data_IF_249280322162
#
_entry.id   IF_249280322162
#
_cell.length_a   1.000
_cell.length_b   1.000
_cell.length_c   1.000
_cell.angle_alpha   90.00
_cell.angle_beta   90.00
_cell.angle_gamma   90.00
#
_symmetry.space_group_name_H-M   'P 1'
#
loop_
_entity.id
_entity.type
_entity.pdbx_description
1 polymer ?
#
# COMPACT_ATOMS: atom_id res chain seq x y z
N UNK A 1 -12.27 1.38 16.09
CA UNK A 1 -12.50 0.15 16.93
C UNK A 1 -10.90 -0.72 17.85
N UNK A 2 -10.61 -0.50 18.73
CA UNK A 2 -9.22 -1.57 18.72
C UNK A 2 -9.43 -2.72 18.60
N UNK A 3 -8.25 -3.31 18.22
CA UNK A 3 -8.54 -5.04 18.13
C UNK A 3 -8.65 -5.60 19.73
N UNK A 4 -9.97 -6.25 20.06
CA UNK A 4 -9.75 -7.12 20.82
C UNK A 4 -8.22 -8.16 21.22
N UNK A 5 -7.84 -7.75 22.24
CA UNK A 5 -6.32 -8.13 22.36
C UNK A 5 -6.94 -10.48 23.31
N UNK A 6 -8.17 -10.38 23.82
CA UNK A 6 -8.63 -11.80 23.68
C UNK A 6 -9.36 -12.52 22.54
N UNK A 7 -9.71 -11.85 21.54
CA UNK A 7 -10.51 -12.50 20.45
C UNK A 7 -9.49 -13.99 19.81
N UNK A 8 -8.95 -14.56 20.13
CA UNK A 8 -8.28 -15.65 19.38
C UNK A 8 -8.66 -16.73 20.81
N UNK A 9 -8.76 -18.30 19.65
CA UNK A 9 -9.60 -19.51 19.96
C UNK A 9 -10.62 -19.73 18.85
N UNK A 10 -11.39 -20.45 19.50
CA UNK A 10 -12.99 -21.08 19.01
C UNK A 10 -14.01 -20.69 19.19
N UNK A 11 -14.82 -20.46 18.35
CA UNK A 11 -16.62 -20.24 18.69
C UNK A 11 -17.43 -21.55 18.49
N UNK A 12 -18.19 -21.97 19.63
CA UNK A 12 -19.25 -22.82 19.26
C UNK A 12 -20.05 -22.61 18.57
N UNK A 13 -20.28 -21.09 17.98
CA UNK A 13 -21.39 -21.21 17.27
C UNK A 13 -21.28 -19.99 16.20
N UNK A 14 -21.87 -20.19 15.06
CA UNK A 14 -21.44 -19.09 14.16
C UNK A 14 -22.36 -17.69 14.02
N UNK A 15 -21.80 -16.23 13.75
CA UNK A 15 -23.05 -15.32 13.77
C UNK A 15 -24.41 -15.99 13.30
N UNK A 16 -25.20 -15.30 13.71
CA UNK A 16 -26.45 -15.28 13.68
C UNK A 16 -26.77 -15.34 11.89
N UNK A 17 -26.61 -14.50 11.49
CA UNK A 17 -26.57 -13.97 10.33
C UNK A 17 -26.00 -14.85 9.48
N UNK A 18 -25.04 -15.75 9.47
CA UNK A 18 -24.12 -16.74 8.92
C UNK A 18 -25.23 -17.91 8.55
N UNK A 19 -25.75 -18.07 10.14
CA UNK A 19 -26.78 -19.36 10.13
C UNK A 19 -27.69 -19.16 9.88
N UNK A 20 -28.24 -18.26 9.00
CA UNK A 20 -29.72 -17.38 8.46
C UNK A 20 -29.55 -17.77 6.93
N UNK A 21 -28.44 -17.14 6.03
CA UNK A 21 -28.28 -16.94 4.87
C UNK A 21 -27.04 -17.72 4.31
N UNK A 22 -26.02 -18.49 4.87
CA UNK A 22 -24.99 -19.14 4.36
C UNK A 22 -24.94 -20.62 4.47
N UNK A 23 -24.37 -21.42 3.97
CA UNK A 23 -24.26 -22.56 4.27
C UNK A 23 -23.31 -23.23 5.52
N UNK A 24 -24.36 -24.43 6.64
CA UNK A 24 -24.12 -24.45 8.13
C UNK A 24 -22.77 -25.81 7.59
N UNK A 25 -21.59 -25.61 8.34
CA UNK A 25 -20.73 -26.65 8.25
C UNK A 25 -20.44 -26.87 9.63
N UNK A 26 -20.53 -28.26 9.70
CA UNK A 26 -19.98 -29.16 11.26
C UNK A 26 -19.12 -28.24 11.90
N UNK A 27 -19.08 -27.86 13.36
CA UNK A 27 -18.27 -26.93 13.85
C UNK A 27 -17.05 -27.41 13.81
N UNK A 28 -16.66 -28.98 14.59
CA UNK A 28 -15.95 -29.86 14.99
C UNK A 28 -15.82 -29.42 16.86
N UNK A 29 -14.52 -28.82 16.44
CA UNK A 29 -13.62 -28.21 17.88
C UNK A 29 -14.05 -26.93 17.76
N UNK A 30 -14.25 -26.09 16.92
CA UNK A 30 -15.27 -25.17 17.08
C UNK A 30 -14.66 -24.35 15.38
N UNK A 31 -15.76 -23.17 15.43
CA UNK A 31 -15.10 -22.18 14.25
C UNK A 31 -13.89 -20.79 14.83
N UNK A 32 -12.84 -20.95 14.07
CA UNK A 32 -11.80 -20.05 14.26
C UNK A 32 -12.70 -18.57 14.57
N UNK A 33 -12.34 -17.99 15.47
CA UNK A 33 -12.38 -16.70 15.80
C UNK A 33 -11.49 -15.47 14.64
N UNK A 34 -11.93 -15.06 14.15
CA UNK A 34 -11.44 -13.44 13.42
C UNK A 34 -10.59 -12.40 14.65
N UNK A 35 -9.88 -11.77 14.14
CA UNK A 35 -9.07 -10.85 14.92
C UNK A 35 -10.38 -9.78 15.62
N UNK A 36 -11.65 -9.78 15.55
CA UNK A 36 -12.55 -9.12 16.01
C UNK A 36 -13.38 -9.93 16.95
N UNK A 37 -13.09 -11.03 16.74
CA UNK A 37 -14.02 -11.97 17.79
C UNK A 37 -14.94 -12.62 17.27
N UNK A 38 -15.20 -12.48 15.64
CA UNK A 38 -16.02 -13.02 15.06
C UNK A 38 -15.79 -14.22 14.73
N UNK A 39 -16.93 -15.26 14.86
CA UNK A 39 -16.53 -16.70 14.49
C UNK A 39 -16.62 -16.71 12.69
N UNK A 40 -15.35 -17.38 12.11
CA UNK A 40 -15.73 -17.53 10.71
C UNK A 40 -16.43 -19.11 10.27
N UNK A 41 -17.75 -18.72 9.92
CA UNK A 41 -18.77 -19.79 9.88
C UNK A 41 -18.29 -20.61 8.72
N UNK A 42 -17.12 -20.38 7.76
CA UNK A 42 -16.55 -21.18 6.79
C UNK A 42 -15.42 -22.04 7.32
N UNK A 43 -14.90 -21.75 8.44
CA UNK A 43 -13.15 -21.75 9.01
C UNK A 43 -13.16 -23.21 9.85
N UNK A 44 -13.25 -24.07 10.75
CA UNK A 44 -12.89 -25.01 11.35
C UNK A 44 -11.67 -25.67 12.08
N UNK A 45 -12.27 -25.76 12.95
CA UNK A 45 -10.59 -26.51 13.26
C UNK A 45 -11.36 -28.06 14.01
N UNK A 46 -10.68 -29.27 13.84
CA UNK A 46 -10.78 -30.29 13.53
C UNK A 46 -9.38 -30.87 13.96
N UNK A 47 -9.24 -31.31 15.19
CA UNK A 47 -7.68 -31.71 15.98
C UNK A 47 -6.67 -30.97 15.85
N UNK A 48 -5.97 -31.30 14.81
CA UNK A 48 -5.03 -30.60 14.81
C UNK A 48 -5.11 -29.67 13.20
N UNK A 49 -5.99 -30.40 12.63
CA UNK A 49 -6.30 -29.61 11.09
C UNK A 49 -7.17 -28.13 11.16
N UNK A 50 -7.31 -27.43 10.08
CA UNK A 50 -8.02 -26.11 10.12
C UNK A 50 -8.55 -26.51 8.80
N UNK A 51 -9.58 -26.47 8.59
CA UNK A 51 -10.30 -26.58 7.16
C UNK A 51 -11.28 -25.42 6.73
N UNK A 52 -10.80 -24.85 5.84
CA UNK A 52 -11.68 -23.86 5.17
C UNK A 52 -11.91 -24.19 4.07
N UNK A 53 -13.51 -24.02 4.43
CA UNK A 53 -14.56 -24.87 3.68
C UNK A 53 -14.78 -23.27 2.21
N UNK A 54 -14.61 -23.72 1.10
CA UNK A 54 -15.06 -22.69 -0.36
C UNK A 54 -16.48 -22.21 -0.59
N UNK A 55 -16.88 -21.38 -1.04
CA UNK A 55 -18.01 -21.24 -1.87
C UNK A 55 -18.44 -22.24 -2.97
N UNK A 56 -17.44 -22.71 -3.55
CA UNK A 56 -17.04 -23.68 -4.66
C UNK A 56 -17.76 -25.02 -4.16
N UNK A 57 -17.53 -25.79 -2.63
CA UNK A 57 -18.03 -27.10 -2.43
C UNK A 57 -16.78 -27.22 -1.87
N UNK A 58 -15.31 -27.18 -2.08
CA UNK A 58 -14.08 -27.80 -1.56
C UNK A 58 -13.56 -27.03 -0.56
N UNK A 59 -12.92 -28.21 0.39
CA UNK A 59 -12.45 -27.80 1.17
C UNK A 59 -10.44 -27.52 0.99
N UNK A 60 -10.30 -27.07 1.89
CA UNK A 60 -8.82 -26.35 1.87
C UNK A 60 -8.18 -26.74 3.03
N UNK A 61 -6.96 -27.43 3.80
CA UNK A 61 -6.38 -27.30 4.97
C UNK A 61 -5.57 -26.00 4.72
N UNK A 62 -5.60 -25.79 6.12
CA UNK A 62 -5.08 -24.73 6.21
C UNK A 62 -3.66 -24.69 6.88
N UNK A 63 -2.99 -24.20 6.27
CA UNK A 63 -0.91 -24.81 6.83
C UNK A 63 -1.13 -23.81 8.15
N UNK A 64 -0.45 -24.35 9.41
CA UNK A 64 -0.69 -24.28 10.75
C UNK A 64 1.00 -23.97 10.61
N UNK A 65 1.32 -22.50 11.09
CA UNK A 65 2.70 -22.45 11.00
C UNK A 65 3.54 -22.53 12.25
N UNK A 66 2.97 -22.77 13.46
CA UNK A 66 3.36 -23.53 15.04
C UNK A 66 3.32 -25.09 14.41
N UNK A 67 2.20 -25.88 13.64
CA UNK A 67 2.85 -27.17 13.89
C UNK A 67 3.67 -27.21 12.31
N UNK A 68 4.15 -26.77 11.43
CA UNK A 68 5.10 -26.63 10.65
C UNK A 68 5.99 -26.24 11.08
N UNK A 69 6.64 -25.98 12.25
CA UNK A 69 7.33 -25.63 13.25
C UNK A 69 7.85 -26.62 14.05
N UNK A 70 7.00 -27.48 14.53
CA UNK A 70 6.95 -28.39 15.58
C UNK A 70 7.38 -29.92 14.28
N UNK A 71 6.88 -30.14 13.06
CA UNK A 71 6.95 -31.29 12.53
C UNK A 71 7.93 -30.68 11.35
N UNK A 72 9.14 -29.90 11.65
CA UNK A 72 9.96 -29.23 10.70
C UNK A 72 9.62 -29.40 9.00
N UNK A 73 8.17 -29.09 8.87
CA UNK A 73 8.03 -29.30 7.33
C UNK A 73 7.81 -27.72 6.70
N UNK A 74 8.85 -27.30 6.60
CA UNK A 74 8.82 -26.08 5.78
C UNK A 74 8.95 -26.02 4.46
N UNK A 75 8.83 -25.67 3.51
CA UNK A 75 9.04 -25.71 2.15
C UNK A 75 10.13 -24.96 1.42
N UNK A 76 10.40 -24.77 2.27
CA UNK A 76 12.18 -23.28 1.98
C UNK A 76 12.34 -23.35 3.57
N UNK A 77 14.17 -23.29 2.92
CA UNK A 77 14.80 -22.18 4.50
C UNK A 77 14.02 -21.05 4.74
N UNK A 78 13.83 -20.11 3.56
CA UNK A 78 13.05 -19.29 3.87
C UNK A 78 11.82 -18.98 4.64
N UNK A 79 11.40 -19.64 4.42
CA UNK A 79 9.81 -19.59 4.86
C UNK A 79 9.97 -19.43 6.80
N UNK A 80 10.73 -20.99 6.86
CA UNK A 80 11.16 -21.52 8.57
C UNK A 80 12.23 -20.14 8.98
N UNK A 81 12.43 -19.34 7.97
CA UNK A 81 13.45 -18.50 8.56
C UNK A 81 12.95 -17.17 9.01
N UNK A 82 11.43 -17.07 8.04
CA UNK A 82 10.32 -15.58 7.87
C UNK A 82 9.62 -15.92 9.06
N UNK A 83 9.27 -17.14 9.29
CA UNK A 83 8.08 -17.45 10.28
C UNK A 83 8.09 -17.80 11.29
N UNK A 84 9.31 -18.64 11.44
CA UNK A 84 9.68 -19.23 13.06
C UNK A 84 11.09 -18.49 13.52
N UNK A 85 11.59 -18.14 12.86
CA UNK A 85 13.24 -17.59 13.74
C UNK A 85 12.36 -15.72 13.65
N UNK A 86 11.78 -15.58 12.66
CA UNK A 86 12.02 -13.67 13.16
C UNK A 86 10.81 -13.22 13.61
N UNK A 87 10.70 -13.14 14.49
CA UNK A 87 9.64 -13.32 15.47
C UNK A 87 8.50 -12.07 15.02
N UNK A 88 9.40 -10.48 14.55
CA UNK A 88 8.90 -9.54 13.81
C UNK A 88 7.72 -9.72 12.78
N UNK A 89 8.24 -10.45 11.95
CA UNK A 89 7.44 -10.77 10.66
C UNK A 89 6.19 -11.30 11.07
N UNK A 90 5.74 -11.95 12.33
CA UNK A 90 4.59 -12.88 12.42
C UNK A 90 3.78 -11.77 13.10
N UNK A 91 4.78 -11.30 13.69
CA UNK A 91 4.05 -9.78 14.34
C UNK A 91 3.17 -8.96 13.99
N UNK A 92 3.84 -8.00 12.88
CA UNK A 92 3.67 -6.92 11.93
C UNK A 92 3.50 -7.50 10.81
N UNK A 93 3.69 -8.77 9.88
CA UNK A 93 2.95 -8.79 8.23
C UNK A 93 2.05 -9.04 8.60
N UNK A 94 0.94 -8.76 6.99
CA UNK A 94 0.26 -9.54 6.90
C UNK A 94 0.65 -10.37 5.90
N UNK A 95 0.41 -11.62 5.73
CA UNK A 95 0.45 -12.90 4.97
C UNK A 95 0.52 -12.09 3.58
N UNK A 96 -0.76 -11.42 3.10
CA UNK A 96 -0.13 -10.89 1.92
C UNK A 96 0.75 -10.06 1.63
N UNK A 97 1.45 -9.29 2.93
CA UNK A 97 2.53 -8.60 2.29
C UNK A 97 3.86 -9.23 1.48
N UNK A 98 3.66 -10.19 2.25
CA UNK A 98 4.88 -11.69 1.64
C UNK A 98 4.49 -11.88 -0.07
N UNK A 99 3.27 -12.20 -0.03
CA UNK A 99 2.23 -13.81 -0.73
C UNK A 99 2.07 -12.94 -2.14
N UNK A 100 2.14 -11.52 -1.73
CA UNK A 100 1.23 -10.61 -3.10
C UNK A 100 2.04 -10.39 -4.27
N UNK A 101 2.42 -11.25 -5.65
CA UNK A 101 3.32 -10.44 -6.47
C UNK A 101 3.53 -9.09 -6.88
N UNK A 102 2.61 -9.08 -7.17
CA UNK A 102 1.73 -7.34 -7.49
C UNK A 102 0.97 -6.82 -7.11
N UNK A 103 0.26 -5.37 -7.45
CA UNK A 103 -1.25 -4.80 -7.35
C UNK A 103 -1.26 -4.07 -8.60
N UNK A 104 -1.95 -3.64 -9.05
CA UNK A 104 -2.36 -2.22 -9.73
C UNK A 104 -1.53 -0.91 -9.44
N UNK A 105 -1.44 -0.14 -10.17
CA UNK A 105 -0.89 0.95 -9.27
C UNK A 105 -0.66 2.13 -10.56
N UNK A 106 -2.03 2.64 -10.61
CA UNK A 106 -2.72 3.52 -11.28
C UNK A 106 -2.27 4.85 -10.67
N UNK A 107 -1.13 5.48 -11.21
CA UNK A 107 -0.22 6.81 -11.03
C UNK A 107 -1.16 7.78 -11.46
N UNK A 108 -1.08 8.40 -10.74
CA UNK A 108 -1.86 9.97 -11.22
C UNK A 108 -2.75 9.86 -12.19
N UNK A 109 -4.29 10.89 -11.37
CA UNK A 109 -5.76 10.75 -12.50
C UNK A 109 -5.69 12.35 -12.49
N UNK A 110 -6.15 13.13 -13.35
CA UNK A 110 -6.17 14.31 -13.63
C UNK A 110 -7.74 14.38 -14.05
N UNK A 111 -8.43 15.28 -13.30
CA UNK A 111 -9.71 15.56 -13.42
C UNK A 111 -9.99 16.80 -13.15
N UNK A 112 -10.74 16.85 -14.44
CA UNK A 112 -11.37 18.35 -15.12
C UNK A 112 -12.64 18.41 -14.61
N UNK A 113 -13.32 19.44 -14.14
CA UNK A 113 -14.66 19.94 -13.91
C UNK A 113 -14.36 21.01 -14.89
N UNK A 114 -15.60 20.64 -15.57
CA UNK A 114 -15.87 22.44 -16.85
C UNK A 114 -17.22 22.64 -16.97
N UNK A 115 -17.44 23.54 -16.29
CA UNK A 115 -18.96 24.48 -16.87
C UNK A 115 -19.45 25.29 -17.97
N UNK A 116 -18.58 24.97 -18.93
CA UNK A 116 -18.05 25.77 -20.17
C UNK A 116 -19.41 24.87 -21.09
N UNK A 117 -19.40 24.79 -22.19
CA UNK A 117 -20.26 24.11 -23.49
C UNK A 117 -19.88 23.37 -24.12
N UNK A 118 -20.32 22.56 -24.47
CA UNK A 118 -19.80 21.15 -25.72
C UNK A 118 -19.59 22.37 -26.92
N UNK A 119 -19.08 21.11 -27.97
CA UNK A 119 -19.22 21.75 -29.61
C UNK A 119 -20.45 21.99 -30.18
N UNK A 120 -21.45 22.18 -29.26
CA UNK A 120 -23.20 22.39 -30.41
C UNK A 120 -23.42 24.08 -29.53
N UNK A 121 -22.57 24.13 -28.37
CA UNK A 121 -22.61 25.35 -27.51
C UNK A 121 -24.10 24.44 -26.46
N UNK A 122 -24.14 23.42 -26.01
CA UNK A 122 -25.09 23.37 -24.75
C UNK A 122 -24.01 23.36 -23.84
N UNK A 123 -24.58 23.75 -22.73
CA UNK A 123 -23.75 23.25 -21.14
C UNK A 123 -24.08 22.03 -20.72
N UNK A 124 -22.01 21.80 -20.30
CA UNK A 124 -22.05 20.70 -19.57
C UNK A 124 -22.62 20.84 -18.43
N UNK A 125 -23.39 19.24 -18.34
CA UNK A 125 -24.01 18.39 -17.35
C UNK A 125 -23.44 17.61 -16.69
N UNK A 126 -23.48 17.23 -15.42
CA UNK A 126 -23.34 15.70 -15.13
C UNK A 126 -24.34 15.42 -13.67
N UNK A 127 -24.28 14.06 -13.61
CA UNK A 127 -25.23 13.52 -12.72
C UNK A 127 -24.74 14.07 -11.30
N UNK A 128 -26.02 14.83 -10.42
CA UNK A 128 -25.82 15.59 -9.04
C UNK A 128 -26.41 14.22 -8.08
N UNK A 129 -25.14 13.98 -7.56
CA UNK A 129 -24.92 12.21 -6.82
C UNK A 129 -25.59 12.85 -5.49
N UNK A 130 -25.38 14.10 -5.12
CA UNK A 130 -25.86 14.50 -3.81
C UNK A 130 -27.38 14.74 -3.56
N UNK A 131 -27.73 15.06 -4.84
CA UNK A 131 -29.52 16.11 -5.01
C UNK A 131 -29.99 14.78 -5.12
N UNK A 132 -29.66 13.67 -6.34
CA UNK A 132 -30.12 12.64 -6.80
C UNK A 132 -30.35 11.19 -5.41
N UNK A 133 -28.81 11.01 -4.67
CA UNK A 133 -29.15 10.20 -3.66
C UNK A 133 -29.77 10.30 -2.46
N UNK A 134 -30.41 11.89 -2.52
CA UNK A 134 -31.93 12.20 -0.91
C UNK A 134 -32.64 12.15 -1.68
N UNK A 135 -33.02 11.55 -2.92
CA UNK A 135 -34.68 11.71 -3.37
C UNK A 135 -34.68 10.05 -3.60
N UNK A 136 -35.20 9.12 -2.44
CA UNK A 136 -35.69 7.94 -2.57
C UNK A 136 -37.04 7.23 -2.78
N UNK A 137 -36.82 6.52 -3.77
CA UNK A 137 -38.61 5.75 -3.69
C UNK A 137 -38.61 4.83 -2.91
N UNK A 138 -40.38 4.30 -2.91
CA UNK A 138 -40.88 3.41 -1.57
C UNK A 138 -39.96 2.29 -1.49
N UNK A 139 -39.19 1.55 -2.60
CA UNK A 139 -38.60 0.67 -2.61
C UNK A 139 -37.06 1.43 -1.77
N UNK A 140 -36.74 1.70 -1.41
CA UNK A 140 -35.25 2.23 -1.20
C UNK A 140 -34.30 2.69 -1.97
N UNK A 141 -34.68 2.50 -3.32
CA UNK A 141 -33.76 3.07 -4.39
C UNK A 141 -34.20 4.68 -4.70
N UNK A 142 -32.88 4.63 -5.30
CA UNK A 142 -32.77 6.56 -5.47
C UNK A 142 -32.92 6.93 -7.13
N UNK A 143 -33.29 8.19 -7.12
CA UNK A 143 -33.61 8.11 -8.44
C UNK A 143 -32.37 7.81 -9.33
N UNK A 144 -31.00 7.53 -9.30
CA UNK A 144 -30.43 7.33 -10.37
C UNK A 144 -29.96 5.88 -10.25
N UNK A 145 -30.70 5.21 -9.74
CA UNK A 145 -30.56 3.78 -8.97
C UNK A 145 -31.27 2.79 -10.23
N UNK A 146 -32.12 2.88 -11.14
CA UNK A 146 -32.83 2.45 -11.95
C UNK A 146 -32.35 2.36 -13.30
N UNK A 147 -31.42 1.43 -13.90
CA UNK A 147 -30.62 1.62 -15.43
C UNK A 147 -31.64 2.00 -16.16
N UNK A 148 -30.61 3.21 -17.05
CA UNK A 148 -30.99 3.98 -18.29
C UNK A 148 -31.04 5.27 -17.37
N UNK A 149 -31.30 5.29 -16.67
CA UNK A 149 -31.79 6.62 -15.62
C UNK A 149 -30.43 7.53 -15.57
N UNK A 150 -30.13 8.48 -15.69
CA UNK A 150 -29.31 9.47 -15.38
C UNK A 150 -29.04 10.12 -13.93
N UNK A 151 -29.92 10.15 -13.36
CA UNK A 151 -30.36 10.85 -12.11
C UNK A 151 -30.80 11.90 -12.45
N UNK A 152 -30.87 13.37 -11.39
CA UNK A 152 -31.10 14.63 -11.74
C UNK A 152 -29.30 14.97 -12.24
N UNK A 153 -29.40 15.83 -12.64
CA UNK A 153 -28.10 16.83 -13.38
C UNK A 153 -27.71 17.52 -12.67
N UNK A 154 -26.75 18.68 -12.62
CA UNK A 154 -26.35 19.68 -12.12
C UNK A 154 -25.03 20.03 -13.29
N UNK A 155 -24.88 21.84 -13.32
CA UNK A 155 -24.08 22.33 -14.10
C UNK A 155 -22.57 21.16 -13.54
N UNK A 156 -21.68 21.98 -14.68
CA UNK A 156 -20.75 21.08 -14.72
C UNK A 156 -20.31 19.64 -15.53
N UNK A 157 -19.31 19.55 -15.68
CA UNK A 157 -19.14 18.00 -16.26
C UNK A 157 -17.46 17.59 -16.09
N UNK A 158 -17.35 16.30 -15.23
CA UNK A 158 -16.59 15.71 -14.36
C UNK A 158 -16.13 14.66 -16.09
N UNK A 159 -14.60 15.07 -16.26
CA UNK A 159 -13.82 14.51 -16.62
C UNK A 159 -12.23 13.83 -16.19
N UNK A 160 -12.25 12.80 -16.33
CA UNK A 160 -11.09 11.88 -15.83
C UNK A 160 -10.12 11.18 -16.69
N UNK A 161 -8.91 11.73 -17.00
CA UNK A 161 -7.94 11.25 -17.47
C UNK A 161 -6.64 10.78 -16.23
N UNK A 162 -6.01 9.29 -16.51
CA UNK A 162 -5.14 8.24 -16.06
C UNK A 162 -3.77 8.61 -16.29
N UNK A 163 -2.95 9.16 -15.74
CA UNK A 163 -1.09 9.22 -16.16
C UNK A 163 -0.67 7.95 -16.38
N UNK A 164 -0.68 7.26 -15.74
CA UNK A 164 -0.03 5.48 -16.26
C UNK A 164 -0.86 5.01 -14.99
N UNK A 165 -0.85 3.34 -16.04
CA UNK A 165 -1.22 2.31 -15.05
C UNK A 165 0.00 1.11 -15.23
N UNK A 166 0.33 0.36 -14.14
CA UNK A 166 1.35 -0.51 -13.96
C UNK A 166 1.30 -1.89 -13.13
N UNK A 167 1.20 -2.71 -13.75
CA UNK A 167 1.46 -4.16 -12.90
C UNK A 167 2.90 -4.96 -12.11
N UNK A 168 3.18 -3.93 -10.47
CA UNK A 168 4.50 -3.68 -10.38
C UNK A 168 4.32 -4.30 -8.60
N UNK A 169 5.40 -4.35 -8.21
CA UNK A 169 5.92 -4.62 -6.83
C UNK A 169 5.11 -3.19 -6.49
N UNK A 170 4.33 -3.30 -5.05
CA UNK A 170 3.54 -2.48 -3.85
C UNK A 170 4.52 -2.07 -3.50
N UNK A 171 4.29 -1.05 -3.07
CA UNK A 171 4.58 0.05 -1.59
C UNK A 171 4.15 -0.64 -0.60
N UNK A 172 5.01 -0.57 0.49
CA UNK A 172 4.29 -0.86 1.73
C UNK A 172 3.91 -0.10 2.56
N UNK A 173 3.02 -0.20 3.46
CA UNK A 173 2.53 0.90 4.43
C UNK A 173 2.14 -0.14 5.61
N UNK A 174 1.29 0.52 6.91
CA UNK A 174 0.71 0.06 7.73
C UNK A 174 -1.18 0.21 7.48
N UNK A 175 -1.51 -1.11 7.34
CA UNK A 175 -3.41 -1.00 7.38
C UNK A 175 -3.90 -0.91 8.68
N UNK A 176 -5.09 -0.40 8.33
CA UNK A 176 -6.11 0.11 9.14
C UNK A 176 -6.21 -0.90 10.79
N UNK A 177 -5.44 -2.37 10.62
CA UNK A 177 -4.92 -3.56 12.01
C UNK A 177 -2.99 -3.14 12.77
N UNK A 178 -2.96 -1.74 11.82
CA UNK A 178 -1.37 -1.61 12.36
C UNK A 178 -0.21 -2.78 11.96
N UNK A 179 -0.93 -3.55 11.00
CA UNK A 179 0.63 -4.41 10.34
C UNK A 179 0.52 -4.05 8.76
N UNK A 180 2.08 -4.22 8.60
CA UNK A 180 2.74 -4.17 7.18
C UNK A 180 1.51 -4.51 6.39
N UNK A 181 1.23 -3.93 4.77
CA UNK A 181 0.32 -4.46 4.01
C UNK A 181 1.03 -3.59 2.98
N UNK A 182 0.56 -4.37 2.04
CA UNK A 182 0.45 -3.94 0.11
C UNK A 182 -0.29 -2.35 0.47
N UNK A 183 0.15 -1.32 -0.53
CA UNK A 183 -0.26 -0.54 -0.51
C UNK A 183 -0.43 -0.37 -2.16
N UNK A 184 -1.95 0.05 -2.78
CA UNK A 184 -1.77 0.91 -4.01
C UNK A 184 -2.15 1.96 -3.75
N UNK A 185 -2.15 2.87 -5.14
CA UNK A 185 -2.85 4.03 -5.38
C UNK A 185 -4.63 4.06 -5.26
N UNK A 186 -4.88 4.80 -4.18
CA UNK A 186 -6.57 5.09 -4.47
C UNK A 186 -6.65 5.60 -5.36
N UNK A 187 -7.10 6.70 -5.39
CA UNK A 187 -7.13 7.93 -5.87
C UNK A 187 -6.02 9.20 -5.71
N UNK A 188 -5.30 9.35 -6.71
CA UNK A 188 -4.31 10.43 -6.56
C UNK A 188 -4.84 11.36 -7.70
N UNK A 189 -5.56 12.22 -7.47
CA UNK A 189 -6.30 13.20 -7.85
C UNK A 189 -5.32 14.71 -8.19
N UNK A 190 -4.82 15.18 -9.44
CA UNK A 190 -4.82 16.46 -9.46
C UNK A 190 -6.00 17.15 -10.05
N UNK A 191 -6.73 18.20 -9.87
CA UNK A 191 -8.11 18.50 -10.38
C UNK A 191 -8.06 20.38 -11.15
N UNK A 192 -8.69 20.93 -12.55
CA UNK A 192 -8.51 21.29 -12.88
C UNK A 192 -10.21 22.02 -13.05
N UNK A 193 -10.80 23.20 -12.33
CA UNK A 193 -11.60 23.98 -13.06
C UNK A 193 -11.64 24.52 -13.82
N UNK A 194 -12.87 24.38 -15.01
CA UNK A 194 -12.97 25.49 -16.33
C UNK A 194 -14.36 26.13 -15.62
N UNK A 195 -14.41 27.49 -15.83
CA UNK A 195 -15.92 28.34 -15.57
C UNK A 195 -16.84 28.35 -16.83
N UNK A 196 -17.10 29.03 -17.06
CA UNK A 196 -18.60 29.07 -17.78
C UNK A 196 -18.00 29.40 -19.28
N UNK A 197 -17.02 30.52 -18.81
CA UNK A 197 -16.42 31.33 -20.18
C UNK A 197 -15.45 30.75 -20.78
N UNK A 198 -15.01 29.64 -20.23
CA UNK A 198 -13.76 28.48 -21.05
C UNK A 198 -12.34 28.73 -20.03
N UNK A 199 -12.31 29.32 -18.96
CA UNK A 199 -10.81 30.09 -18.38
C UNK A 199 -11.15 28.90 -17.00
N UNK A 200 -9.35 28.97 -16.85
CA UNK A 200 -9.30 28.02 -15.83
C UNK A 200 -8.96 28.93 -14.72
N UNK A 201 -9.94 28.12 -13.69
CA UNK A 201 -10.12 28.85 -12.64
C UNK A 201 -9.19 28.29 -11.51
N UNK A 202 -9.17 27.26 -11.22
CA UNK A 202 -8.32 26.46 -10.80
C UNK A 202 -7.50 25.77 -11.61
N UNK A 203 -5.97 25.07 -11.50
CA UNK A 203 -5.47 24.25 -12.35
C UNK A 203 -3.99 23.03 -11.60
N UNK A 204 -4.24 22.50 -12.04
CA UNK A 204 -3.70 20.99 -11.56
C UNK A 204 -3.83 21.63 -9.76
N UNK A 205 -4.40 21.81 -9.25
CA UNK A 205 -4.56 21.61 -7.57
C UNK A 205 -5.12 20.20 -7.01
N UNK A 206 -4.16 19.66 -6.02
CA UNK A 206 -4.01 19.26 -5.14
C UNK A 206 -4.70 19.50 -3.69
N UNK A 207 -5.40 18.59 -3.11
CA UNK A 207 -6.23 18.78 -1.71
C UNK A 207 -4.79 18.52 -1.01
N UNK A 208 -4.98 18.69 0.63
CA UNK A 208 -4.33 18.91 1.61
C UNK A 208 -5.11 18.27 2.55
N UNK A 209 -4.52 16.88 3.27
CA UNK A 209 -5.01 16.52 4.97
C UNK A 209 -4.12 16.85 5.60
N UNK A 210 -4.89 17.84 6.34
CA UNK A 210 -4.60 18.59 8.07
C UNK A 210 -4.60 17.76 9.31
N UNK A 211 -6.18 17.07 9.20
CA UNK A 211 -6.54 15.95 9.39
C UNK A 211 -5.25 15.34 10.08
N UNK A 212 -4.95 14.05 8.97
CA UNK A 212 -3.39 13.58 8.74
C UNK A 212 -2.28 13.46 9.20
N UNK A 213 -1.81 14.91 8.71
CA UNK A 213 -1.14 15.70 9.67
C UNK A 213 -1.01 15.68 10.88
N UNK A 214 -2.14 16.44 11.53
CA UNK A 214 -2.06 16.36 13.19
C UNK A 214 -1.68 14.82 14.19
N UNK A 215 -2.48 13.82 12.87
CA UNK A 215 -2.45 12.50 12.89
C UNK A 215 -1.13 11.86 13.43
N UNK A 216 -0.30 12.13 12.41
CA UNK A 216 1.25 11.68 12.10
C UNK A 216 1.93 12.82 12.99
N UNK A 217 1.88 14.07 13.40
CA UNK A 217 2.64 14.69 14.45
C UNK A 217 3.90 15.61 13.81
N UNK A 218 3.61 15.74 12.25
CA UNK A 218 4.60 15.76 11.45
C UNK A 218 4.42 17.32 10.78
N UNK A 219 5.29 18.18 10.32
CA UNK A 219 5.81 19.28 10.08
C UNK A 219 4.87 19.70 8.33
N UNK A 220 5.11 18.87 7.66
CA UNK A 220 4.74 18.84 5.92
C UNK A 220 3.16 18.46 6.40
N UNK A 221 1.91 19.34 5.49
CA UNK A 221 1.13 18.37 5.35
C UNK A 221 0.74 17.70 3.99
N UNK A 222 0.46 16.58 4.78
CA UNK A 222 0.40 15.13 3.30
C UNK A 222 -0.61 15.79 2.12
N UNK A 223 -0.39 15.77 1.14
CA UNK A 223 -1.54 15.86 -0.46
C UNK A 223 -2.79 14.82 -0.11
N UNK A 224 -3.39 15.12 -0.31
CA UNK A 224 -4.92 13.55 -0.39
C UNK A 224 -4.60 13.14 -1.62
N UNK A 225 -3.37 13.07 -2.28
CA UNK A 225 -3.51 11.83 -2.81
C UNK A 225 -3.57 10.41 -2.64
N UNK A 226 -4.22 9.15 -2.33
CA UNK A 226 -4.09 8.52 -1.78
C UNK A 226 -3.71 7.28 -2.09
N UNK A 227 -2.77 6.26 -0.92
CA UNK A 227 -2.12 5.09 -0.76
C UNK A 227 -3.11 4.18 -0.27
N UNK A 228 -3.59 3.42 -0.62
CA UNK A 228 -4.37 2.35 0.13
C UNK A 228 -4.03 1.26 0.72
N UNK A 229 -4.30 0.48 2.06
CA UNK A 229 -3.97 -0.53 2.13
C UNK A 229 -4.85 -1.70 1.09
N UNK A 230 -3.98 -2.75 0.85
CA UNK A 230 -4.88 -3.26 0.04
C UNK A 230 -4.16 -5.04 0.09
N UNK A 231 -4.94 -5.75 0.27
CA UNK A 231 -5.19 -7.35 -0.10
C UNK A 231 -5.00 -7.86 -1.86
N UNK A 232 -4.13 -7.50 -2.70
CA UNK A 232 -4.30 -8.19 -4.12
C UNK A 232 -5.00 -9.55 -4.30
N UNK A 233 -5.45 -10.01 -5.11
CA UNK A 233 -5.78 -10.94 -6.00
C UNK A 233 -4.50 -11.53 -6.50
N UNK A 234 -3.58 -11.21 -6.16
CA UNK A 234 -2.03 -11.67 -6.72
C UNK A 234 -1.46 -12.64 -5.66
N UNK A 235 -2.14 -13.09 -4.76
CA UNK A 235 -1.32 -14.24 -3.75
C UNK A 235 -0.97 -15.21 -4.31
N UNK A 236 0.54 -15.63 -4.10
CA UNK A 236 1.11 -16.64 -4.82
C UNK A 236 1.85 -17.35 -3.72
N UNK A 237 1.95 -19.16 -3.98
CA UNK A 237 2.61 -20.08 -3.15
C UNK A 237 4.39 -19.09 -2.81
N UNK A 238 4.48 -18.80 -3.65
CA UNK A 238 5.84 -18.38 -3.74
C UNK A 238 6.06 -16.92 -2.98
N UNK A 239 6.60 -16.73 -2.35
CA UNK A 239 6.74 -15.29 -1.85
C UNK A 239 7.40 -14.79 -2.40
N UNK A 240 7.85 -13.32 -2.19
CA UNK A 240 8.54 -12.42 -2.09
C UNK A 240 10.04 -12.38 -1.92
N UNK A 241 10.64 -12.46 -2.45
CA UNK A 241 12.16 -12.28 -1.78
C UNK A 241 12.87 -11.22 -0.99
N UNK A 242 13.45 -11.19 0.41
CA UNK A 242 13.96 -10.76 1.08
C UNK A 242 13.90 -9.34 0.75
N UNK A 243 15.15 -9.09 -0.65
CA UNK A 243 15.75 -7.90 -1.34
C UNK A 243 14.32 -6.56 -1.80
N UNK A 244 13.49 -7.53 -2.27
CA UNK A 244 12.03 -7.20 -2.74
C UNK A 244 11.52 -5.94 -1.72
N UNK A 245 11.12 -6.44 -0.28
CA UNK A 245 11.15 -5.50 1.00
C UNK A 245 12.15 -4.65 1.57
N UNK A 246 13.36 -5.58 1.76
CA UNK A 246 14.48 -4.73 2.72
C UNK A 246 15.88 -4.06 1.61
N UNK A 247 15.64 -4.25 0.62
CA UNK A 247 16.66 -4.00 -0.50
C UNK A 247 15.80 -2.65 -1.58
N UNK A 248 14.85 -2.35 -1.66
CA UNK A 248 13.87 -1.71 -2.31
C UNK A 248 13.10 -0.47 -1.88
N UNK A 249 13.77 0.53 -2.37
CA UNK A 249 13.41 2.40 -1.96
C UNK A 249 12.02 2.50 -1.96
N UNK A 250 11.28 1.60 -3.06
CA UNK A 250 10.21 1.78 -3.63
C UNK A 250 8.83 1.29 -2.50
N UNK A 251 9.52 -0.64 -2.36
CA UNK A 251 8.75 -0.97 -0.68
C UNK A 251 8.82 -0.37 0.19
N UNK A 252 9.88 0.71 0.42
CA UNK A 252 10.01 1.69 2.15
C UNK A 252 9.16 2.91 1.93
N UNK A 253 8.69 3.41 0.27
CA UNK A 253 8.36 4.38 0.00
C UNK A 253 8.89 5.44 -0.44
N UNK A 254 10.05 5.26 -0.78
CA UNK A 254 10.44 6.50 -1.03
C UNK A 254 10.68 6.77 -2.52
N UNK A 255 9.43 5.83 -3.40
CA UNK A 255 9.14 6.34 -4.89
C UNK A 255 10.20 5.38 -5.80
N UNK A 256 9.61 5.06 -6.96
CA UNK A 256 10.38 3.88 -7.87
C UNK A 256 11.75 4.51 -8.16
N UNK A 257 12.94 4.13 -7.74
CA UNK A 257 14.74 4.06 -7.73
C UNK A 257 14.74 4.99 -6.82
N UNK A 258 13.69 5.34 -5.69
CA UNK A 258 14.30 6.27 -4.74
C UNK A 258 13.66 7.81 -5.13
N UNK A 259 12.63 7.53 -6.06
CA UNK A 259 11.84 9.10 -6.12
C UNK A 259 12.70 9.92 -7.17
N UNK A 260 13.76 9.70 -7.87
CA UNK A 260 14.51 10.77 -8.85
C UNK A 260 14.05 10.68 -10.03
N UNK A 261 12.70 10.23 -10.78
CA UNK A 261 11.97 10.15 -11.67
C UNK A 261 11.57 11.71 -11.33
N UNK A 262 11.20 12.03 -12.15
CA UNK A 262 9.46 13.19 -12.68
C UNK A 262 9.59 14.04 -11.70
N UNK A 263 10.27 14.56 -10.83
CA UNK A 263 10.71 15.66 -9.34
C UNK A 263 10.71 16.68 -9.96
N UNK A 264 10.13 17.35 -11.68
CA UNK A 264 9.72 18.50 -12.14
C UNK A 264 8.45 18.89 -11.96
N UNK A 265 7.63 18.42 -11.13
CA UNK A 265 5.79 18.61 -11.33
C UNK A 265 5.99 20.34 -10.98
N UNK A 266 6.96 20.81 -10.48
CA UNK A 266 6.66 21.96 -9.23
C UNK A 266 6.95 23.09 -10.43
N UNK A 267 7.48 22.54 -11.59
CA UNK A 267 7.95 23.88 -12.39
C UNK A 267 7.05 23.19 -14.16
N UNK A 268 6.51 24.75 -14.50
CA UNK A 268 6.35 24.57 -15.70
C UNK A 268 7.10 23.88 -16.52
N UNK A 269 6.68 22.94 -17.48
CA UNK A 269 7.51 22.32 -18.56
C UNK A 269 7.68 22.89 -20.18
N UNK A 270 8.41 23.54 -20.26
CA UNK A 270 8.03 24.25 -21.95
C UNK A 270 8.95 23.25 -22.94
N UNK A 271 8.34 22.59 -23.82
CA UNK A 271 9.23 21.79 -24.65
C UNK A 271 9.70 23.05 -26.40
N UNK A 272 10.66 23.66 -25.85
CA UNK A 272 10.72 24.33 -26.87
C UNK A 272 12.27 24.43 -27.39
N UNK A 273 12.92 25.42 -28.30
CA UNK A 273 14.26 25.58 -28.89
C UNK A 273 14.84 26.30 -27.38
N UNK A 274 15.77 25.82 -26.73
CA UNK A 274 16.53 26.48 -25.35
C UNK A 274 18.40 26.84 -26.29
N UNK A 275 18.48 27.81 -25.21
CA UNK A 275 19.49 28.60 -25.35
C UNK A 275 20.78 27.43 -24.63
N UNK A 276 21.84 26.69 -25.13
CA UNK A 276 22.49 25.98 -24.46
C UNK A 276 23.46 26.62 -23.50
N UNK A 277 23.66 27.34 -23.53
CA UNK A 277 24.28 28.42 -22.06
C UNK A 277 23.66 28.65 -21.13
N UNK A 278 22.29 28.92 -20.95
CA UNK A 278 22.00 29.46 -19.84
C UNK A 278 20.40 28.94 -19.78
N UNK A 279 19.82 27.96 -20.86
CA UNK A 279 18.34 26.87 -20.19
C UNK A 279 17.51 27.45 -21.36
N UNK A 280 17.19 28.56 -21.10
CA UNK A 280 15.98 29.23 -21.16
C UNK A 280 15.60 29.26 -22.77
N UNK A 281 14.17 29.16 -23.07
CA UNK A 281 13.52 28.94 -24.09
C UNK A 281 14.47 30.64 -25.25
N UNK A 282 14.43 29.94 -26.56
CA UNK A 282 14.70 30.87 -27.34
C UNK A 282 14.00 31.73 -28.01
N UNK A 283 12.64 31.07 -28.27
CA UNK A 283 11.37 32.15 -28.87
C UNK A 283 10.90 32.88 -28.06
N UNK A 284 10.59 34.00 -28.52
CA UNK A 284 9.80 35.31 -27.81
C UNK A 284 8.36 35.11 -27.25
N UNK A 285 7.49 33.89 -27.72
CA UNK A 285 6.73 33.51 -27.60
C UNK A 285 6.52 32.18 -27.15
N UNK A 286 6.38 31.44 -25.84
CA UNK A 286 6.14 29.87 -25.68
C UNK A 286 4.77 29.71 -25.03
N UNK A 287 4.75 28.35 -24.89
CA UNK A 287 3.40 27.56 -24.50
C UNK A 287 3.79 26.77 -23.53
N UNK A 288 3.32 26.46 -22.38
CA UNK A 288 3.47 25.29 -21.47
C UNK A 288 2.65 24.24 -21.71
N UNK A 289 3.67 23.25 -21.92
CA UNK A 289 2.97 22.18 -22.73
C UNK A 289 2.80 21.21 -21.47
N UNK A 290 3.49 20.93 -20.24
CA UNK A 290 2.95 20.54 -18.63
C UNK A 290 2.86 21.68 -17.64
N UNK A 291 1.11 22.04 -17.06
CA UNK A 291 1.35 22.77 -16.06
C UNK A 291 1.99 22.17 -15.04
N UNK A 292 2.60 23.17 -14.10
CA UNK A 292 3.23 22.24 -12.98
C UNK A 292 1.83 22.40 -11.92
N UNK A 293 2.27 21.35 -10.93
CA UNK A 293 2.05 20.98 -9.87
C UNK A 293 2.31 21.48 -8.70
N UNK A 294 1.49 22.07 -8.16
CA UNK A 294 2.44 23.06 -7.17
C UNK A 294 2.59 21.99 -5.77
N UNK A 295 2.02 21.19 -4.80
CA UNK A 295 2.03 20.69 -4.33
C UNK A 295 2.97 19.14 -4.33
N UNK A 296 3.40 19.21 -5.74
CA UNK A 296 4.08 17.67 -5.96
C UNK A 296 5.54 17.50 -6.19
N UNK A 297 6.53 17.89 -5.24
CA UNK A 297 7.78 18.22 -4.97
C UNK A 297 8.57 16.68 -5.15
N UNK A 298 7.75 15.49 -5.46
CA UNK A 298 7.58 14.53 -5.02
C UNK A 298 7.32 13.51 -6.67
N UNK A 299 7.74 12.16 -6.88
CA UNK A 299 7.43 11.68 -7.82
C UNK A 299 5.71 10.37 -7.40
N UNK A 300 4.62 10.48 -8.30
CA UNK A 300 3.24 9.52 -7.70
C UNK A 300 3.69 8.88 -6.88
N UNK A 301 4.54 7.97 -7.36
CA UNK A 301 4.81 6.70 -6.25
C UNK A 301 5.44 6.95 -4.95
N UNK A 302 6.34 7.83 -4.47
CA UNK A 302 6.62 8.29 -3.55
C UNK A 302 5.94 8.69 -2.10
N UNK A 303 5.65 8.03 -1.28
CA UNK A 303 4.91 8.36 -0.24
C UNK A 303 5.50 8.92 1.15
N UNK A 304 7.10 8.82 1.28
CA UNK A 304 7.99 9.65 2.34
C UNK A 304 9.18 10.04 1.33
N UNK A 305 9.16 11.36 1.97
CA UNK A 305 10.12 12.20 1.81
C UNK A 305 10.78 12.94 2.71
N UNK A 306 12.07 13.41 2.78
CA UNK A 306 12.60 13.99 3.87
C UNK A 306 12.18 13.42 5.30
N UNK A 307 12.04 12.12 5.31
CA UNK A 307 11.72 11.79 6.69
C UNK A 307 9.94 11.54 6.86
N UNK A 308 9.48 12.42 5.76
CA UNK A 308 7.74 13.13 6.80
C UNK A 308 7.11 12.47 5.28
N UNK A 309 5.48 12.02 5.66
CA UNK A 309 4.72 11.43 4.84
C UNK A 309 4.50 12.23 3.95
N UNK A 310 4.11 12.09 2.47
CA UNK A 310 3.95 13.20 1.43
C UNK A 310 2.53 12.81 1.10
N UNK A 311 2.06 11.92 1.05
CA UNK A 311 0.90 11.43 0.30
C UNK A 311 -0.02 11.08 1.48
N UNK A 312 -1.26 11.00 1.26
CA UNK A 312 -2.03 10.52 2.79
C UNK A 312 -2.34 8.50 2.17
N UNK A 313 -2.52 7.91 3.64
CA UNK A 313 -2.07 6.31 3.61
C UNK A 313 -3.23 6.16 4.05
N UNK A 314 -4.35 5.57 3.41
CA UNK A 314 -5.51 4.77 4.15
C UNK A 314 -6.19 4.99 5.02
N UNK A 315 -6.45 6.88 5.13
CA UNK A 315 -7.28 7.67 5.99
C UNK A 315 -8.33 7.42 6.86
N UNK A 316 -8.87 6.62 6.11
CA UNK A 316 -9.78 5.93 6.78
C UNK A 316 -10.07 4.96 8.11
N UNK A 317 -8.57 4.58 8.57
CA UNK A 317 -8.14 4.10 9.54
C UNK A 317 -7.19 5.10 10.59
N UNK A 318 -7.14 5.05 11.57
CA UNK A 318 -6.17 5.62 12.86
C UNK A 318 -4.80 5.23 12.69
N UNK A 319 -4.93 3.92 12.50
CA UNK A 319 -3.81 2.89 12.67
C UNK A 319 -2.99 3.13 11.33
N UNK A 320 -3.75 3.45 10.02
CA UNK A 320 -3.32 3.64 8.48
C UNK A 320 -2.39 4.31 8.62
N UNK A 321 -0.77 4.16 7.90
CA UNK A 321 -0.02 5.23 7.82
C UNK A 321 1.22 4.70 6.85
N UNK A 322 2.16 5.46 6.32
CA UNK A 322 3.26 4.98 5.67
C UNK A 322 4.45 4.46 6.74
N UNK A 323 5.02 3.81 6.33
CA UNK A 323 5.69 3.09 7.16
C UNK A 323 6.85 4.25 7.76
N UNK A 324 6.59 3.68 9.59
CA UNK A 324 7.39 4.33 10.48
C UNK A 324 8.92 4.21 10.49
N UNK A 325 9.52 5.37 10.94
CA UNK A 325 10.72 5.76 10.28
C UNK A 325 11.58 4.78 10.80
N UNK A 326 11.46 3.95 12.11
CA UNK A 326 11.48 2.93 13.00
C UNK A 326 11.97 1.18 12.10
N UNK A 327 10.64 1.29 11.61
CA UNK A 327 10.26 0.47 10.59
C UNK A 327 10.87 0.01 9.24
N UNK A 328 11.18 1.37 8.51
CA UNK A 328 11.97 1.91 7.70
C UNK A 328 13.60 1.13 7.72
N UNK A 329 14.38 1.73 8.97
CA UNK A 329 15.54 1.47 9.27
C UNK A 329 15.66 -0.12 9.89
N UNK A 330 14.69 -0.58 10.49
CA UNK A 330 14.60 -1.91 10.50
C UNK A 330 14.85 -2.94 9.49
N UNK A 331 14.23 -2.67 8.52
CA UNK A 331 14.21 -2.94 6.91
C UNK A 331 15.63 -2.71 6.03
N UNK A 332 16.23 -1.31 6.34
CA UNK A 332 17.13 -1.23 5.10
C UNK A 332 18.78 -1.86 5.37
N UNK A 333 18.55 -3.06 6.06
CA UNK A 333 19.90 -3.23 6.33
C UNK A 333 20.62 -4.43 5.29
N UNK A 334 20.13 -4.83 4.36
CA UNK A 334 20.04 -5.55 3.44
C UNK A 334 21.28 -5.74 2.52
N UNK A 335 22.22 -4.91 2.10
CA UNK A 335 23.25 -4.79 1.07
C UNK A 335 24.85 -5.70 1.89
N UNK A 336 24.53 -5.18 3.01
CA UNK A 336 25.20 -6.36 4.13
C UNK A 336 25.03 -6.99 4.41
N UNK A 337 23.72 -7.43 4.78
CA UNK A 337 23.31 -8.91 5.47
C UNK A 337 23.15 -10.06 4.72
N UNK A 338 22.83 -10.23 3.75
CA UNK A 338 22.60 -11.51 2.55
C UNK A 338 23.31 -12.84 2.46
N UNK A 339 24.92 -12.42 3.29
CA UNK A 339 25.96 -13.27 3.38
C UNK A 339 25.95 -14.19 4.50
N UNK A 340 25.46 -13.28 5.72
CA UNK A 340 25.29 -13.95 7.42
C UNK A 340 23.77 -14.35 6.97
N UNK A 341 23.01 -13.76 6.44
CA UNK A 341 21.20 -14.07 6.71
C UNK A 341 21.29 -15.75 5.89
N UNK A 342 22.32 -16.25 5.16
CA UNK A 342 22.33 -17.62 4.75
C UNK A 342 22.75 -18.35 5.37
N UNK A 343 23.73 -18.14 6.99
CA UNK A 343 23.74 -19.11 7.48
C UNK A 343 22.87 -18.96 8.93
N UNK A 344 22.06 -17.99 8.79
CA UNK A 344 20.85 -18.02 10.33
C UNK A 344 20.78 -19.17 10.74
N UNK A 345 20.50 -20.24 9.74
CA UNK A 345 20.39 -21.55 10.74
C UNK A 345 21.71 -22.35 11.41
N UNK A 346 22.62 -21.61 11.20
CA UNK A 346 23.46 -22.60 11.08
C UNK A 346 24.11 -22.44 12.89
N UNK A 347 23.62 -22.62 13.64
CA UNK A 347 23.86 -22.18 15.59
C UNK A 347 25.60 -22.55 15.47
N UNK A 348 26.06 -23.73 14.66
CA UNK A 348 27.97 -23.85 14.59
C UNK A 348 28.38 -22.49 14.48
N UNK A 349 28.02 -21.69 12.95
CA UNK A 349 28.83 -20.20 13.02
C UNK A 349 28.09 -19.56 14.19
N UNK A 350 26.98 -19.36 14.15
CA UNK A 350 26.61 -18.09 15.08
C UNK A 350 26.68 -17.99 16.66
N UNK A 351 26.83 -19.74 16.84
CA UNK A 351 27.88 -19.15 18.45
C UNK A 351 28.92 -19.13 18.63
N UNK A 352 29.78 -18.80 17.49
CA UNK A 352 31.21 -18.28 17.55
C UNK A 352 31.01 -16.48 16.81
N UNK A 353 29.98 -16.40 16.48
CA UNK A 353 29.81 -14.56 15.60
C UNK A 353 28.96 -13.79 16.13
N UNK A 354 27.63 -14.66 16.87
CA UNK A 354 26.88 -13.63 17.79
C UNK A 354 27.36 -13.03 18.65
N UNK A 355 27.11 -11.77 19.22
CA UNK A 355 26.76 -10.63 20.38
C UNK A 355 25.42 -10.62 21.13
N UNK A 356 25.27 -10.64 22.46
CA UNK A 356 24.29 -10.09 22.63
C UNK A 356 23.95 -8.61 22.56
N UNK A 357 22.31 -8.61 22.06
CA UNK A 357 21.97 -7.61 21.57
C UNK A 357 21.75 -7.04 20.11
N UNK A 358 21.60 -6.15 19.71
CA UNK A 358 21.42 -5.89 18.02
C UNK A 358 22.19 -4.50 17.83
N UNK A 359 22.88 -4.60 16.93
CA UNK A 359 24.33 -3.43 16.07
C UNK A 359 23.77 -2.72 16.09
N UNK A 360 24.10 -1.14 16.21
CA UNK A 360 23.98 -0.04 15.46
C UNK A 360 25.15 0.02 14.18
N UNK A 361 24.67 1.07 13.34
CA UNK A 361 25.41 1.46 12.40
C UNK A 361 26.68 0.90 12.05
N UNK A 362 27.25 1.98 13.16
CA UNK A 362 28.59 1.50 13.58
C UNK A 362 29.19 0.68 13.72
N UNK A 363 28.65 -0.09 14.78
CA UNK A 363 29.17 -1.24 15.18
C UNK A 363 28.95 -2.68 14.08
N UNK A 364 27.75 -2.24 13.39
CA UNK A 364 27.79 -2.97 12.14
C UNK A 364 28.74 -3.43 10.65
N UNK A 365 29.33 -1.95 10.55
CA UNK A 365 30.06 -1.62 9.93
C UNK A 365 31.89 -2.44 10.20
N UNK A 366 32.15 -1.78 11.90
CA UNK A 366 32.83 -2.63 12.45
C UNK A 366 33.23 -3.95 11.81
N UNK A 367 32.19 -4.82 12.09
CA UNK A 367 31.95 -6.27 12.32
C UNK A 367 32.27 -6.42 10.54
N UNK A 368 31.62 -6.00 9.50
CA UNK A 368 32.07 -5.77 8.37
C UNK A 368 33.42 -6.10 8.69
N UNK A 369 33.77 -5.18 8.21
CA UNK A 369 35.40 -4.70 8.47
C UNK A 369 35.90 -6.01 8.92
N UNK A 370 36.40 -6.15 10.16
CA UNK A 370 36.96 -7.46 11.03
C UNK A 370 36.00 -8.76 9.75
N UNK A 371 35.05 -8.77 9.46
CA UNK A 371 35.00 -10.31 8.65
C UNK A 371 35.37 -10.19 7.27
N UNK A 372 35.36 -8.80 6.40
CA UNK A 372 36.89 -8.49 5.09
C UNK A 372 38.30 -8.87 5.62
N UNK A 373 39.05 -8.41 6.94
CA UNK A 373 40.40 -8.53 7.44
C UNK A 373 40.13 -9.80 7.52
N UNK A 374 39.68 -10.43 8.32
CA UNK A 374 39.95 -12.14 8.68
C UNK A 374 39.28 -12.77 7.12
N UNK A 375 38.71 -12.49 6.37
CA UNK A 375 38.98 -13.12 5.13
C UNK A 375 39.96 -12.91 4.14
N UNK A 376 40.83 -12.13 4.32
CA UNK A 376 41.90 -11.46 3.94
C UNK A 376 43.22 -12.61 4.27
N UNK A 377 43.61 -12.86 5.67
CA UNK A 377 44.06 -13.17 6.54
C UNK A 377 43.79 -14.79 6.38
N UNK A 378 42.70 -15.30 6.34
CA UNK A 378 42.39 -16.74 5.40
C UNK A 378 43.24 -16.70 4.14
N UNK A 379 43.07 -15.80 2.68
CA UNK A 379 43.44 -15.94 1.59
C UNK A 379 44.97 -16.25 1.38
N UNK A 380 45.40 -15.37 2.52
CA UNK A 380 47.20 -15.69 2.64
C UNK A 380 48.16 -14.47 1.45
N UNK A 381 47.04 -13.40 0.80
CA UNK A 381 47.52 -12.37 -0.21
C UNK A 381 48.36 -11.02 0.92
#
# INVERSE_FOLDING_TARGET
RELSPSARGLADQALPVTSVFATSYKKHDGYLLTTRGNPFGNVVKDGKEVILHSATGNDFKVPILKQLAKENAWKSSNAMVAMARVKKHVQNLECYACHSSWVPQCYGCHVQVNYGKDKNGKPYMDTDWIRGGTERFINGQTIESPLGTHGKKSPGKVFESRSYTRWEDPVLGINGEGRVTPLMPGCQIAFTVIDREGKAVALNQVSLSKDEQLELGQERTPTGLDMAPVQPHSSQRKARTCESCHNNPKAMGYGISGGVFQTRYTEDIIEDLINQKTGKPIPGRIQIQIPKIEEMDFDWSTIIKDGQQVQTVGTHWPLSRSLPKEVRNAMKRTGLCMGCHREMTNYQIWSKVSEAGQLNDKEHIELMNKMIKAYAEVLGK
#
